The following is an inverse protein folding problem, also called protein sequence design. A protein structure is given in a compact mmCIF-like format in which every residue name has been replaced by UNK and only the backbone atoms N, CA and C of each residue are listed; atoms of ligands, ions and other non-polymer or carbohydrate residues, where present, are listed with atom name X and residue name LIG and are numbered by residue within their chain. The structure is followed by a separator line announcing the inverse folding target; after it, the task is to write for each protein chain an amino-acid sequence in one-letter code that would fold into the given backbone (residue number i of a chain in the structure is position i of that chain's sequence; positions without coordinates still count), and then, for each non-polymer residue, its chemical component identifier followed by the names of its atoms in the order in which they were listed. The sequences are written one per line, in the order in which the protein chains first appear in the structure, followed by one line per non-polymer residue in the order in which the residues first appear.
data_IF_550223359912
#
_entry.id   IF_550223359912
#
_cell.length_a   1.000
_cell.length_b   1.000
_cell.length_c   1.000
_cell.angle_alpha   90.00
_cell.angle_beta   90.00
_cell.angle_gamma   90.00
#
_symmetry.space_group_name_H-M   'P 1'
#
loop_
_entity.id
_entity.type
_entity.pdbx_description
1 polymer ?
#
# COMPACT_ATOMS: atom_id res chain seq x y z
N UNK A 1 8.63 7.84 14.80
CA UNK A 1 8.16 7.27 13.68
C UNK A 1 6.39 6.76 13.83
N UNK A 2 5.54 6.53 13.07
CA UNK A 2 4.82 5.76 13.32
C UNK A 2 4.54 4.39 13.52
N UNK A 3 3.91 3.48 14.25
CA UNK A 3 3.88 2.07 14.15
C UNK A 3 3.69 1.68 13.09
N UNK A 4 2.17 1.67 12.05
CA UNK A 4 2.22 1.67 10.73
C UNK A 4 3.28 2.14 9.97
N UNK A 5 4.42 2.83 9.95
CA UNK A 5 5.61 3.24 8.94
C UNK A 5 6.59 2.57 9.12
N UNK A 6 6.88 2.32 10.66
CA UNK A 6 7.88 0.49 11.07
C UNK A 6 7.45 -0.63 10.29
N UNK A 7 5.86 -0.92 10.41
CA UNK A 7 5.25 -1.74 10.17
C UNK A 7 6.06 -2.28 8.42
N UNK A 8 5.50 -1.10 7.60
CA UNK A 8 6.15 -1.21 6.32
C UNK A 8 7.30 -1.35 5.90
N UNK A 9 8.18 -0.68 6.83
CA UNK A 9 9.68 -1.02 7.11
C UNK A 9 10.36 -1.83 7.22
N UNK A 10 9.47 -2.42 8.24
CA UNK A 10 9.67 -4.17 8.92
C UNK A 10 9.93 -5.34 7.47
N UNK A 11 8.72 -5.26 6.85
CA UNK A 11 8.22 -5.98 5.74
C UNK A 11 9.15 -5.64 4.86
N UNK A 12 9.71 -4.66 4.04
CA UNK A 12 10.37 -4.43 3.06
C UNK A 12 11.76 -5.30 3.09
N UNK A 13 11.84 -6.13 1.86
CA UNK A 13 13.39 -6.86 1.96
C UNK A 13 12.98 -7.35 0.31
N UNK A 14 14.48 -8.07 -0.27
CA UNK A 14 14.91 -8.41 -1.24
C UNK A 14 13.92 -8.82 -2.17
N UNK A 15 13.17 -9.93 -1.65
CA UNK A 15 12.08 -10.52 -2.08
C UNK A 15 10.90 -9.29 -2.40
N UNK A 16 10.56 -8.82 -1.47
CA UNK A 16 8.84 -7.95 -1.18
C UNK A 16 9.41 -6.56 -0.92
N UNK A 17 9.53 -5.37 -1.67
CA UNK A 17 10.04 -4.08 -1.71
C UNK A 17 8.31 -3.64 -1.88
N UNK A 18 8.26 -2.85 -0.27
CA UNK A 18 7.36 -2.23 -0.04
C UNK A 18 7.06 -0.84 -1.13
N UNK A 19 6.56 -1.21 -1.89
CA UNK A 19 7.08 0.30 -2.75
C UNK A 19 5.44 0.13 -3.23
N UNK A 20 5.06 1.07 -3.47
CA UNK A 20 4.05 1.92 -4.37
C UNK A 20 4.69 2.45 -5.28
N UNK A 21 3.96 2.06 -6.59
CA UNK A 21 4.50 2.71 -8.02
C UNK A 21 3.33 3.17 -8.88
N UNK A 22 3.04 4.18 -9.19
CA UNK A 22 2.17 4.56 -9.89
C UNK A 22 2.82 5.47 -11.59
N UNK A 23 1.78 5.22 -12.30
CA UNK A 23 2.64 5.61 -13.56
C UNK A 23 0.94 6.87 -14.08
N UNK A 24 1.82 7.69 -14.58
CA UNK A 24 0.75 8.59 -15.52
C UNK A 24 1.23 9.03 -16.64
N UNK A 25 -0.02 9.39 -17.47
CA UNK A 25 -0.18 9.91 -19.22
C UNK A 25 -0.17 11.17 -19.14
N UNK A 26 0.15 12.36 -19.75
CA UNK A 26 -0.05 13.36 -19.17
C UNK A 26 -0.27 14.27 -20.98
N UNK A 27 -0.80 14.42 -21.11
CA UNK A 27 -1.28 15.38 -22.46
C UNK A 27 -2.75 16.71 -22.14
N UNK A 28 -1.50 17.95 -22.16
CA UNK A 28 -0.54 18.07 -22.99
C UNK A 28 1.09 17.49 -21.78
N UNK A 29 1.86 17.27 -23.02
CA UNK A 29 3.05 16.51 -22.13
C UNK A 29 3.93 18.01 -21.56
N UNK A 30 4.76 17.53 -20.11
CA UNK A 30 5.10 18.35 -19.09
C UNK A 30 6.66 18.52 -19.59
N UNK A 31 7.69 19.24 -19.07
CA UNK A 31 9.00 19.54 -19.42
C UNK A 31 9.32 19.37 -17.69
N UNK A 32 10.59 18.57 -17.37
CA UNK A 32 11.64 18.45 -16.16
C UNK A 32 11.41 19.92 -15.45
N UNK A 33 11.70 20.67 -15.88
CA UNK A 33 11.46 21.96 -15.11
C UNK A 33 9.81 22.33 -14.49
N UNK A 34 8.79 22.54 -15.25
CA UNK A 34 7.67 22.56 -15.02
C UNK A 34 7.19 21.26 -13.73
N UNK A 35 7.79 20.26 -13.57
CA UNK A 35 7.48 18.83 -12.89
C UNK A 35 8.52 19.38 -11.75
N UNK A 36 9.49 20.00 -11.57
CA UNK A 36 10.05 20.27 -10.36
C UNK A 36 9.42 21.56 -9.59
N UNK A 37 9.16 21.83 -10.42
CA UNK A 37 8.42 23.54 -10.12
C UNK A 37 6.96 23.00 -9.21
N UNK A 38 6.22 21.98 -10.03
CA UNK A 38 5.19 21.93 -8.82
C UNK A 38 5.64 20.79 -7.28
N UNK A 39 6.43 19.71 -7.75
CA UNK A 39 6.86 19.36 -6.82
C UNK A 39 7.15 20.30 -5.79
N UNK A 40 7.83 21.11 -5.57
CA UNK A 40 8.09 22.24 -4.92
C UNK A 40 7.44 22.80 -3.80
N UNK A 41 6.05 23.66 -5.29
CA UNK A 41 4.78 24.32 -4.76
C UNK A 41 3.89 23.16 -4.11
N UNK A 42 3.99 22.07 -3.81
CA UNK A 42 2.92 21.12 -3.67
C UNK A 42 3.38 20.20 -2.46
N UNK A 43 4.02 19.04 -3.13
CA UNK A 43 4.88 17.52 -2.31
C UNK A 43 5.89 17.97 -1.29
N UNK A 44 6.51 18.90 -1.72
CA UNK A 44 7.72 19.42 -0.29
C UNK A 44 6.93 20.42 0.50
N UNK A 45 5.79 20.99 0.51
CA UNK A 45 5.32 21.65 1.58
C UNK A 45 4.89 20.78 2.37
N UNK A 46 4.97 19.28 2.36
CA UNK A 46 5.12 18.37 3.38
C UNK A 46 6.67 17.63 3.84
N UNK A 47 7.20 17.99 5.17
CA UNK A 47 8.23 17.92 5.19
C UNK A 47 8.64 16.44 5.31
N UNK A 48 7.93 15.49 5.69
CA UNK A 48 8.33 13.71 5.15
C UNK A 48 8.72 13.47 3.86
N UNK A 49 8.78 14.68 2.99
CA UNK A 49 8.93 14.03 1.79
C UNK A 49 10.67 15.03 1.34
N UNK A 50 11.20 15.55 2.54
CA UNK A 50 12.54 15.81 2.79
C UNK A 50 13.02 14.82 3.96
N UNK A 51 12.36 14.11 5.11
CA UNK A 51 12.76 13.01 5.48
C UNK A 51 13.29 11.98 5.29
N UNK A 52 14.51 11.27 5.65
CA UNK A 52 15.06 9.78 5.43
C UNK A 52 14.81 9.36 6.28
N UNK A 53 14.16 8.33 6.60
CA UNK A 53 14.67 6.92 7.72
C UNK A 53 15.99 7.04 8.07
N UNK A 54 16.54 6.90 9.24
CA UNK A 54 17.27 6.73 10.31
C UNK A 54 16.96 5.42 11.16
N UNK A 55 17.46 3.93 11.01
CA UNK A 55 17.94 2.94 11.57
C UNK A 55 18.66 2.46 12.31
N UNK A 56 18.80 2.98 14.22
CA UNK A 56 19.87 2.40 14.81
C UNK A 56 19.10 1.98 16.08
N UNK A 57 19.56 1.52 16.93
CA UNK A 57 19.46 0.12 17.71
C UNK A 57 17.99 0.51 18.50
N UNK A 58 17.36 1.90 18.65
CA UNK A 58 16.23 2.12 19.49
C UNK A 58 15.13 1.66 18.64
N UNK A 59 15.35 1.53 17.22
CA UNK A 59 14.52 1.63 16.19
C UNK A 59 14.28 2.64 14.54
N UNK A 60 13.62 2.65 13.88
CA UNK A 60 13.67 3.50 12.71
C UNK A 60 12.99 5.15 13.02
N UNK A 61 13.45 5.89 12.55
CA UNK A 61 13.24 7.25 13.02
C UNK A 61 13.22 7.97 11.45
N UNK A 62 12.30 9.14 11.77
CA UNK A 62 12.10 10.20 10.52
C UNK A 62 13.06 11.19 11.01
N UNK A 63 14.20 11.66 10.38
CA UNK A 63 15.30 12.55 9.85
C UNK A 63 15.39 13.31 8.84
N UNK A 64 15.42 15.01 8.86
CA UNK A 64 15.72 15.54 7.92
C UNK A 64 16.87 15.14 6.84
N UNK A 65 16.49 15.27 5.97
CA UNK A 65 17.71 15.58 4.56
C UNK A 65 18.64 16.54 4.65
N UNK A 66 19.64 16.88 5.40
CA UNK A 66 20.28 18.05 5.26
C UNK A 66 20.99 18.08 4.06
N UNK A 67 21.00 17.47 2.87
CA UNK A 67 21.33 17.62 1.66
C UNK A 67 20.51 17.32 0.72
N UNK A 68 19.72 17.46 0.68
CA UNK A 68 18.45 17.28 0.47
C UNK A 68 18.16 17.78 -0.95
N UNK A 69 18.11 17.07 -2.35
CA UNK A 69 18.47 18.01 -3.31
C UNK A 69 17.42 16.94 -4.58
N UNK A 70 16.35 17.89 -5.22
CA UNK A 70 15.17 17.62 -5.50
C UNK A 70 15.45 16.70 -6.92
N UNK A 71 16.90 16.82 -7.33
CA UNK A 71 17.23 16.57 -8.97
C UNK A 71 17.58 15.09 -9.06
N UNK A 72 18.20 14.51 -7.24
CA UNK A 72 18.18 12.84 -7.21
C UNK A 72 16.52 12.02 -6.84
N UNK A 73 15.62 12.81 -7.30
CA UNK A 73 14.10 12.56 -6.47
C UNK A 73 13.09 12.61 -8.08
N UNK A 74 13.40 13.83 -8.77
CA UNK A 74 12.80 13.92 -10.40
C UNK A 74 13.96 13.73 -11.24
N UNK A 75 13.36 12.81 -11.71
CA UNK A 75 14.91 11.94 -12.87
C UNK A 75 14.66 12.02 -13.87
N UNK A 76 14.89 12.64 -14.78
CA UNK A 76 14.55 12.63 -16.32
C UNK A 76 14.98 11.35 -17.11
N UNK A 77 14.48 10.77 -18.29
CA UNK A 77 14.35 9.59 -18.71
C UNK A 77 14.34 9.76 -19.81
N UNK A 78 14.97 8.72 -20.77
CA UNK A 78 14.43 8.25 -22.07
C UNK A 78 14.32 6.93 -22.44
N UNK A 79 12.89 6.56 -22.67
CA UNK A 79 12.80 5.42 -23.22
C UNK A 79 13.68 4.72 -24.10
N UNK A 80 13.78 3.61 -24.57
CA UNK A 80 14.84 2.83 -25.94
C UNK A 80 13.45 3.07 -26.76
N UNK A 81 14.31 3.87 -27.94
CA UNK A 81 13.86 3.83 -29.24
C UNK A 81 13.18 2.09 -29.68
N UNK A 82 11.96 2.37 -29.84
CA UNK A 82 10.53 1.22 -29.97
C UNK A 82 9.39 1.33 -31.16
N UNK A 83 9.21 0.59 -31.52
CA UNK A 83 7.81 1.16 -32.45
C UNK A 83 6.37 1.32 -31.44
N UNK A 84 6.59 0.24 -30.36
CA UNK A 84 5.85 -0.07 -29.25
C UNK A 84 6.46 0.83 -27.99
N UNK A 85 6.10 2.11 -27.28
CA UNK A 85 6.26 3.07 -26.56
C UNK A 85 5.82 2.31 -25.37
N UNK A 86 4.48 2.11 -25.69
CA UNK A 86 3.90 1.97 -24.23
C UNK A 86 4.52 0.11 -23.81
N UNK A 87 4.64 -0.80 -24.62
CA UNK A 87 5.64 -1.70 -23.99
C UNK A 87 6.78 -1.60 -23.36
N UNK A 88 7.58 -0.19 -24.05
CA UNK A 88 9.15 0.54 -23.73
C UNK A 88 8.83 0.69 -21.72
N UNK A 89 7.90 1.17 -22.08
CA UNK A 89 7.23 1.77 -20.37
C UNK A 89 7.01 0.87 -19.99
N UNK A 90 6.30 0.08 -20.27
CA UNK A 90 5.86 -1.13 -18.85
C UNK A 90 7.20 -1.78 -18.40
N UNK A 91 8.17 -2.21 -19.47
CA UNK A 91 9.47 -3.24 -19.31
C UNK A 91 9.82 -1.95 -18.42
N UNK A 92 10.03 -0.63 -18.25
CA UNK A 92 10.88 0.21 -17.36
C UNK A 92 10.01 -0.04 -15.98
N UNK A 93 8.44 0.26 -16.04
CA UNK A 93 7.95 0.22 -14.90
C UNK A 93 8.20 -1.05 -14.10
N UNK A 94 8.16 -2.14 -14.86
CA UNK A 94 9.07 -3.66 -14.45
C UNK A 94 10.05 -3.60 -13.79
N UNK A 95 11.25 -3.04 -14.19
CA UNK A 95 12.31 -2.54 -13.83
C UNK A 95 12.65 -1.96 -12.83
N UNK A 96 11.84 -0.94 -12.50
CA UNK A 96 11.64 -0.11 -11.59
C UNK A 96 11.46 -0.55 -10.03
N UNK A 97 9.93 -1.30 -10.71
CA UNK A 97 9.41 -2.06 -9.26
C UNK A 97 10.17 -2.90 -8.50
N UNK A 98 11.23 -3.52 -9.13
CA UNK A 98 12.54 -4.65 -8.61
C UNK A 98 13.30 -3.67 -7.82
N UNK A 99 13.33 -2.76 -8.38
CA UNK A 99 14.88 -1.96 -7.60
C UNK A 99 14.45 -1.16 -6.08
N UNK A 100 15.12 -0.81 -5.49
CA UNK A 100 15.12 -0.84 -4.28
C UNK A 100 15.66 1.05 -4.61
N UNK A 101 15.07 1.79 -3.32
CA UNK A 101 15.47 3.22 -3.38
C UNK A 101 16.90 2.86 -2.14
N UNK A 102 17.26 4.61 -2.73
CA UNK A 102 18.86 4.51 -1.80
C UNK A 102 18.13 4.87 -0.51
N UNK A 103 18.26 4.24 0.70
CA UNK A 103 18.14 4.38 2.42
C UNK A 103 18.65 5.55 2.87
N UNK A 104 19.73 5.79 2.25
CA UNK A 104 20.31 7.39 2.40
C UNK A 104 19.66 8.78 2.25
N UNK A 105 18.65 8.52 1.25
CA UNK A 105 17.45 9.83 1.21
C UNK A 105 16.08 9.58 1.01
N UNK A 106 15.51 10.65 1.27
CA UNK A 106 13.75 10.65 0.70
C UNK A 106 13.44 9.33 -0.02
N UNK A 107 12.62 8.52 0.77
CA UNK A 107 12.20 7.08 0.01
C UNK A 107 11.25 7.87 -0.81
N UNK A 108 11.19 8.46 -2.07
CA UNK A 108 10.36 8.49 -2.88
C UNK A 108 11.34 8.98 -4.73
N UNK A 109 10.65 8.66 -5.67
CA UNK A 109 11.57 8.66 -7.03
C UNK A 109 10.18 9.48 -8.04
N UNK A 110 10.48 10.35 -8.68
CA UNK A 110 9.85 10.57 -10.24
C UNK A 110 10.98 10.76 -11.39
N UNK A 111 10.26 9.59 -12.03
CA UNK A 111 11.13 9.14 -13.48
C UNK A 111 9.74 9.58 -14.54
N UNK A 112 10.42 11.17 -15.36
CA UNK A 112 9.73 11.93 -16.26
C UNK A 112 10.52 11.03 -17.36
N UNK A 113 9.24 10.65 -18.31
CA UNK A 113 9.56 10.70 -19.99
C UNK A 113 9.05 11.52 -20.57
N UNK A 114 9.91 13.06 -20.81
CA UNK A 114 8.73 13.93 -21.53
C UNK A 114 8.67 13.77 -23.22
N UNK A 115 9.39 12.55 -23.62
CA UNK A 115 9.37 12.70 -25.20
C UNK A 115 8.12 11.42 -25.14
N UNK A 116 6.56 11.13 -24.98
CA UNK A 116 5.97 10.21 -24.90
C UNK A 116 5.11 9.80 -25.88
N UNK A 117 4.89 8.79 -26.62
CA UNK A 117 3.39 8.31 -27.45
C UNK A 117 2.73 7.57 -27.27
N UNK A 118 1.05 7.81 -26.08
CA UNK A 118 0.50 7.05 -25.72
C UNK A 118 0.16 5.64 -27.24
N UNK A 119 -0.75 4.84 -26.94
CA UNK A 119 -1.32 4.06 -27.58
C UNK A 119 -2.13 4.48 -28.54
N UNK A 120 -2.68 5.81 -28.10
CA UNK A 120 -3.74 6.14 -28.85
C UNK A 120 -3.20 7.45 -29.71
N UNK A 121 -1.69 6.98 -29.86
CA UNK A 121 -1.11 8.74 -30.70
C UNK A 121 -0.98 9.71 -30.43
N UNK A 122 -1.34 9.84 -28.92
CA UNK A 122 -1.26 11.42 -28.66
C UNK A 122 0.27 11.80 -28.11
N UNK A 123 0.78 12.87 -28.47
CA UNK A 123 2.01 12.94 -28.10
C UNK A 123 1.89 13.55 -26.59
N UNK A 124 2.77 13.33 -25.84
CA UNK A 124 2.61 14.03 -24.29
C UNK A 124 3.93 13.39 -23.62
N UNK A 125 3.85 13.00 -22.34
CA UNK A 125 4.92 12.87 -21.56
C UNK A 125 4.04 11.09 -20.56
N UNK A 126 5.25 10.72 -20.45
CA UNK A 126 4.84 9.80 -19.10
C UNK A 126 5.90 9.90 -17.99
N UNK A 127 4.97 9.55 -16.76
CA UNK A 127 5.71 9.71 -14.94
C UNK A 127 5.36 8.54 -14.89
N UNK A 128 7.00 7.83 -14.22
CA UNK A 128 6.54 7.01 -13.37
C UNK A 128 6.85 7.32 -12.05
N UNK A 129 5.55 7.21 -10.75
CA UNK A 129 6.44 7.79 -9.25
C UNK A 129 5.98 6.35 -8.35
N UNK A 130 7.15 6.54 -7.99
CA UNK A 130 7.87 5.41 -6.86
C UNK A 130 8.20 5.87 -5.43
N UNK A 131 7.42 5.28 -4.34
CA UNK A 131 7.38 6.07 -3.17
C UNK A 131 6.95 4.70 -2.17
N UNK A 132 7.75 4.70 -1.30
CA UNK A 132 8.01 3.88 0.17
C UNK A 132 7.04 3.66 0.41
N UNK A 133 6.14 3.02 1.24
CA UNK A 133 4.90 2.67 2.32
C UNK A 133 4.74 3.30 3.29
N UNK A 134 6.41 2.94 3.74
CA UNK A 134 6.39 4.27 4.72
C UNK A 134 6.25 5.74 4.95
N UNK A 135 6.32 6.35 3.92
CA UNK A 135 5.78 7.52 3.42
C UNK A 135 4.47 8.09 3.53
N UNK A 136 3.54 7.15 2.99
CA UNK A 136 2.18 7.42 3.03
C UNK A 136 1.39 6.00 2.97
N UNK A 137 0.69 6.28 3.74
CA UNK A 137 -0.51 4.76 3.76
C UNK A 137 -1.86 5.11 2.25
N UNK A 138 -2.40 4.50 2.01
CA UNK A 138 -3.27 4.52 0.82
C UNK A 138 -3.59 6.10 0.45
N UNK A 139 -4.91 6.31 1.89
CA UNK A 139 -5.29 7.33 2.02
C UNK A 139 -4.28 8.92 2.17
N UNK A 140 -3.49 8.78 2.56
CA UNK A 140 -2.37 10.20 2.64
C UNK A 140 -1.89 10.24 1.02
N UNK A 141 -1.76 8.49 0.59
CA UNK A 141 -0.99 8.95 -0.65
C UNK A 141 -2.47 9.12 -1.34
N UNK A 142 -3.22 9.28 -1.59
CA UNK A 142 -4.55 9.53 -2.57
C UNK A 142 -4.63 11.24 -2.67
N UNK A 143 -4.50 11.57 -0.94
CA UNK A 143 -4.16 13.39 -1.05
C UNK A 143 -2.96 13.76 -1.37
N UNK A 144 -1.82 13.61 -1.53
CA UNK A 144 -0.45 13.76 -2.08
C UNK A 144 -0.73 13.65 -3.39
N UNK A 145 -1.23 12.65 -3.70
CA UNK A 145 -1.40 12.22 -5.53
C UNK A 145 -2.17 13.63 -6.15
N UNK A 146 -3.49 14.07 -5.29
CA UNK A 146 -4.54 15.08 -5.65
C UNK A 146 -3.79 16.25 -5.57
N UNK A 147 -3.43 16.25 -4.67
CA UNK A 147 -2.24 17.59 -4.75
C UNK A 147 -1.60 17.95 -5.72
N UNK A 148 -0.98 16.55 -6.39
CA UNK A 148 -0.26 17.00 -7.68
C UNK A 148 -1.25 17.55 -9.44
N UNK A 149 -1.93 17.05 -9.13
CA UNK A 149 -3.02 17.13 -10.43
C UNK A 149 -3.64 18.57 -10.81
N UNK A 150 -3.83 19.20 -11.31
CA UNK A 150 -4.73 20.30 -11.31
C UNK A 150 -5.92 20.17 -11.46
N UNK A 151 -7.03 20.87 -10.43
CA UNK A 151 -7.75 20.91 -9.68
C UNK A 151 -7.84 20.18 -8.14
N UNK A 152 -6.64 19.08 -7.89
CA UNK A 152 -7.01 18.62 -6.57
C UNK A 152 -7.29 19.33 -5.40
N UNK A 153 -7.44 19.29 -4.77
CA UNK A 153 -7.79 19.39 -3.31
C UNK A 153 -6.22 19.90 -2.63
N UNK A 154 -5.80 21.20 -2.65
CA UNK A 154 -4.42 21.75 -1.92
C UNK A 154 -4.48 21.20 -0.24
N UNK A 155 -2.77 20.90 -0.04
CA UNK A 155 -2.18 20.26 0.82
C UNK A 155 -2.86 21.23 1.93
N UNK A 156 -3.72 20.17 2.76
CA UNK A 156 -3.95 21.07 3.79
C UNK A 156 -3.37 21.35 5.03
N UNK A 157 -3.68 22.95 4.97
CA UNK A 157 -2.56 23.94 5.57
C UNK A 157 -2.36 23.24 7.10
N UNK A 158 -1.34 22.89 7.62
CA UNK A 158 -0.89 22.44 8.71
C UNK A 158 -1.38 23.12 9.57
N UNK A 159 -2.26 23.26 10.62
CA UNK A 159 -3.02 23.87 11.71
C UNK A 159 -1.57 23.72 12.81
N UNK A 160 -0.77 24.46 13.22
CA UNK A 160 -0.19 24.60 14.26
C UNK A 160 -0.89 23.90 15.46
N UNK A 161 -0.55 22.47 15.76
CA UNK A 161 -1.18 21.80 16.51
C UNK A 161 -1.29 22.22 18.03
N UNK A 162 -1.89 23.41 18.64
CA UNK A 162 -1.70 23.81 19.95
C UNK A 162 -2.02 22.60 21.00
N UNK A 163 -0.54 22.42 21.52
CA UNK A 163 -1.09 21.26 22.75
C UNK A 163 -2.07 21.08 23.60
N UNK A 164 -2.85 20.34 22.87
CA UNK A 164 -4.10 19.97 24.11
C UNK A 164 -4.76 18.95 23.64
N UNK A 165 -5.02 17.57 23.86
CA UNK A 165 -5.86 16.50 24.21
C UNK A 165 -6.82 16.04 23.06
N UNK A 166 -6.03 15.56 22.37
CA UNK A 166 -6.78 14.38 21.68
C UNK A 166 -5.70 13.24 21.50
N UNK A 167 -6.22 12.09 21.91
CA UNK A 167 -5.09 10.55 22.11
C UNK A 167 -5.40 10.14 20.72
N UNK A 168 -4.33 9.53 20.01
CA UNK A 168 -4.46 8.89 18.93
C UNK A 168 -5.13 7.74 18.88
N UNK A 169 -6.55 7.78 20.14
CA UNK A 169 -7.34 6.52 19.60
C UNK A 169 -8.71 7.33 18.68
N UNK A 170 -8.74 8.95 19.07
CA UNK A 170 -10.01 9.20 18.55
C UNK A 170 -9.77 9.48 16.92
N UNK A 171 -8.83 9.28 16.02
CA UNK A 171 -8.99 10.05 14.89
C UNK A 171 -9.18 7.86 13.98
N UNK A 172 -8.42 6.96 14.91
CA UNK A 172 -8.98 5.63 14.58
C UNK A 172 -10.49 5.67 14.91
N UNK A 173 -11.00 5.44 15.67
CA UNK A 173 -12.46 5.46 15.79
C UNK A 173 -13.64 6.12 14.94
N UNK A 174 -12.87 7.65 14.27
CA UNK A 174 -13.91 8.37 13.75
C UNK A 174 -13.30 7.73 12.42
N UNK A 175 -12.72 7.48 11.92
CA UNK A 175 -12.10 7.45 10.45
C UNK A 175 -12.45 5.95 9.78
N UNK A 176 -11.77 5.05 10.41
CA UNK A 176 -11.55 3.46 10.38
C UNK A 176 -12.36 2.54 10.79
N UNK A 177 -12.97 2.57 12.33
CA UNK A 177 -14.14 1.67 13.02
C UNK A 177 -15.34 2.41 12.57
N UNK A 178 -16.11 3.95 12.61
CA UNK A 178 -17.26 3.69 12.34
C UNK A 178 -17.87 3.21 10.89
N UNK A 179 -16.99 3.36 10.08
CA UNK A 179 -17.66 2.92 8.94
C UNK A 179 -18.07 1.09 8.68
N UNK A 180 -17.21 0.49 9.61
CA UNK A 180 -17.24 -0.65 9.48
C UNK A 180 -17.97 -1.45 10.98
N UNK A 181 -17.93 -0.50 11.92
CA UNK A 181 -18.40 -1.37 13.13
C UNK A 181 -19.83 -0.97 13.14
N UNK A 182 -20.97 -0.23 12.31
CA UNK A 182 -21.94 -0.59 11.93
C UNK A 182 -22.46 -1.39 10.94
N UNK A 183 -21.58 -1.97 10.10
CA UNK A 183 -21.61 -3.19 9.39
C UNK A 183 -21.13 -4.33 10.30
N UNK A 184 -20.15 -4.25 11.38
CA UNK A 184 -19.81 -5.26 12.31
C UNK A 184 -20.61 -5.36 13.54
N UNK A 185 -21.17 -4.29 14.03
CA UNK A 185 -21.80 -4.55 15.14
C UNK A 185 -23.28 -5.22 14.84
N UNK A 186 -23.95 -5.19 13.96
CA UNK A 186 -24.56 -6.01 12.99
C UNK A 186 -24.36 -7.81 12.78
N UNK A 187 -23.01 -7.72 12.72
CA UNK A 187 -22.62 -9.38 12.36
C UNK A 187 -21.97 -9.68 13.32
N UNK A 188 -21.43 -9.20 14.53
CA UNK A 188 -20.83 -9.16 15.58
C UNK A 188 -22.38 -9.69 16.69
N UNK A 189 -23.63 -8.95 16.84
CA UNK A 189 -24.68 -9.49 17.40
C UNK A 189 -25.25 -10.69 16.58
N UNK A 190 -25.10 -11.18 15.74
CA UNK A 190 -25.56 -12.68 14.85
C UNK A 190 -24.54 -13.56 15.51
N UNK A 191 -22.92 -13.66 15.35
CA UNK A 191 -21.83 -14.24 15.32
C UNK A 191 -21.44 -14.59 17.25
N UNK A 192 -21.34 -13.47 17.94
CA UNK A 192 -21.01 -13.27 19.26
C UNK A 192 -21.94 -14.33 19.78
N UNK A 193 -22.50 -14.44 19.83
CA UNK A 193 -23.32 -15.59 20.95
C UNK A 193 -22.96 -16.71 20.68
N UNK A 194 -21.82 -16.95 19.38
CA UNK A 194 -21.46 -18.20 18.98
C UNK A 194 -20.02 -18.09 19.63
N UNK A 195 -19.21 -17.40 19.18
CA UNK A 195 -18.08 -16.66 19.19
C UNK A 195 -17.55 -17.04 20.58
N UNK A 196 -18.47 -16.55 21.71
CA UNK A 196 -18.07 -16.83 22.69
C UNK A 196 -17.99 -17.54 23.57
N UNK A 197 -18.88 -18.95 23.24
CA UNK A 197 -18.99 -20.44 23.85
C UNK A 197 -17.78 -20.85 23.13
N UNK A 198 -16.96 -20.43 22.22
CA UNK A 198 -15.67 -21.51 21.75
C UNK A 198 -14.51 -20.69 22.55
N UNK A 199 -14.73 -19.38 22.79
CA UNK A 199 -13.22 -18.71 23.85
C UNK A 199 -13.40 -19.15 25.09
N UNK A 200 -14.41 -19.42 25.87
CA UNK A 200 -14.13 -19.86 26.94
C UNK A 200 -13.98 -21.15 27.55
N UNK A 201 -13.69 -21.95 25.92
CA UNK A 201 -13.14 -24.03 25.99
C UNK A 201 -12.04 -23.51 25.81
N UNK A 202 -10.77 -21.93 25.64
CA UNK A 202 -9.66 -22.45 25.31
C UNK A 202 -8.66 -21.61 26.48
N UNK A 203 -9.35 -21.15 26.75
CA UNK A 203 -8.70 -20.63 28.53
C UNK A 203 -8.73 -21.44 29.41
N UNK A 204 -9.80 -22.32 29.64
CA UNK A 204 -9.18 -23.63 31.00
C UNK A 204 -9.51 -24.74 30.06
N UNK A 205 -8.44 -25.19 29.35
CA UNK A 205 -8.47 -26.71 29.26
C UNK A 205 -9.32 -27.61 29.60
N UNK A 206 -8.87 -27.63 31.37
CA UNK A 206 -9.92 -28.78 32.06
C UNK A 206 -11.26 -28.44 32.68
N UNK A 207 -11.65 -26.81 32.83
CA UNK A 207 -12.98 -26.93 32.99
C UNK A 207 -13.69 -27.06 31.89
N UNK A 208 -13.52 -26.60 30.56
CA UNK A 208 -14.13 -26.79 29.04
C UNK A 208 -14.56 -28.29 28.56
N UNK A 209 -13.41 -28.96 29.58
CA UNK A 209 -13.49 -30.79 29.14
C UNK A 209 -14.39 -31.49 30.23
N UNK A 210 -14.26 -30.40 31.49
CA UNK A 210 -14.84 -31.30 32.93
C UNK A 210 -16.88 -30.50 32.40
N UNK A 211 -16.78 -29.41 32.19
CA UNK A 211 -18.33 -28.74 31.57
C UNK A 211 -18.71 -29.63 30.47
N UNK A 212 -17.97 -30.23 29.73
CA UNK A 212 -18.31 -30.94 28.42
C UNK A 212 -18.53 -32.09 28.36
N UNK A 213 -18.22 -32.90 29.63
CA UNK A 213 -18.46 -34.21 30.29
C UNK A 213 -19.54 -34.29 30.89
N UNK A 214 -20.20 -33.66 31.01
CA UNK A 214 -21.99 -33.44 31.08
C UNK A 214 -22.65 -33.89 29.78
N UNK A 215 -22.26 -33.22 28.82
CA UNK A 215 -22.64 -33.24 27.37
C UNK A 215 -21.83 -33.95 26.49
N UNK A 216 -22.21 -35.45 26.41
CA UNK A 216 -21.13 -36.28 26.39
C UNK A 216 -21.38 -36.25 24.21
N UNK A 217 -22.67 -35.39 24.11
CA UNK A 217 -23.38 -35.20 22.91
C UNK A 217 -22.20 -34.13 22.40
N UNK A 218 -21.75 -33.19 23.14
CA UNK A 218 -21.25 -32.39 22.51
C UNK A 218 -19.51 -32.49 21.77
N UNK A 219 -19.15 -33.13 22.89
CA UNK A 219 -17.93 -33.61 22.81
C UNK A 219 -17.88 -34.24 21.73
N UNK A 220 -18.61 -35.11 21.67
CA UNK A 220 -18.70 -35.85 20.40
C UNK A 220 -18.83 -35.13 18.91
N UNK A 221 -19.70 -34.19 18.86
CA UNK A 221 -20.01 -32.80 17.94
C UNK A 221 -18.40 -32.01 17.53
N UNK A 222 -17.85 -32.13 18.70
CA UNK A 222 -16.31 -31.11 18.51
C UNK A 222 -15.44 -32.58 17.36
N UNK A 223 -15.30 -33.55 18.26
CA UNK A 223 -14.61 -34.55 17.73
C UNK A 223 -15.22 -35.02 16.18
N UNK A 224 -15.75 -35.25 15.94
CA UNK A 224 -17.04 -35.35 14.23
C UNK A 224 -16.62 -34.12 13.57
N UNK A 225 -16.44 -32.60 14.07
CA UNK A 225 -16.25 -31.83 13.07
C UNK A 225 -14.94 -31.44 13.04
N UNK A 226 -13.82 -31.70 13.86
CA UNK A 226 -12.35 -32.08 13.77
C UNK A 226 -12.06 -32.63 12.82
N UNK A 227 -12.75 -34.07 12.73
CA UNK A 227 -12.37 -35.24 11.72
C UNK A 227 -12.58 -34.61 10.37
N UNK A 228 -13.78 -33.96 10.70
CA UNK A 228 -14.58 -33.62 9.05
C UNK A 228 -13.69 -32.43 8.25
N UNK A 229 -12.96 -31.52 9.45
CA UNK A 229 -12.19 -30.70 9.21
C UNK A 229 -10.92 -31.03 8.57
N UNK A 230 -10.19 -31.87 9.31
CA UNK A 230 -9.18 -32.80 9.20
C UNK A 230 -9.03 -33.40 7.19
N UNK A 231 -10.31 -34.20 7.57
CA UNK A 231 -9.98 -34.85 6.08
C UNK A 231 -10.74 -34.17 4.66
N UNK A 232 -11.26 -32.86 5.31
CA UNK A 232 -11.54 -32.22 4.55
C UNK A 232 -10.31 -31.19 3.63
N UNK A 233 -9.32 -30.85 4.43
CA UNK A 233 -8.29 -30.36 4.49
C UNK A 233 -7.31 -31.23 3.66
N UNK A 234 -7.36 -32.44 3.50
CA UNK A 234 -6.60 -33.44 3.23
C UNK A 234 -7.04 -34.06 2.16
N UNK A 235 -8.19 -33.95 1.75
CA UNK A 235 -8.74 -34.00 0.56
C UNK A 235 -9.16 -33.09 -0.18
N UNK A 236 -9.04 -31.87 -0.03
CA UNK A 236 -8.78 -30.56 -0.47
C UNK A 236 -8.18 -30.83 -1.81
N UNK A 237 -8.66 -30.79 -3.12
CA UNK A 237 -8.00 -30.77 -4.10
C UNK A 237 -6.55 -29.87 -4.00
N UNK A 238 -5.37 -30.24 -4.64
CA UNK A 238 -4.20 -29.17 -4.79
C UNK A 238 -4.81 -27.78 -5.90
N UNK A 239 -5.07 -26.76 -5.19
CA UNK A 239 -4.92 -25.66 -5.65
C UNK A 239 -5.12 -25.21 -7.18
N UNK A 240 -5.93 -24.91 -7.71
CA UNK A 240 -6.07 -25.23 -9.36
C UNK A 240 -4.84 -24.72 -9.87
N UNK A 241 -4.54 -25.54 -10.74
CA UNK A 241 -2.91 -25.14 -11.93
C UNK A 241 -3.62 -23.95 -12.87
N UNK A 242 -3.39 -22.44 -12.16
CA UNK A 242 -3.21 -21.09 -12.91
C UNK A 242 -2.04 -20.72 -13.31
N UNK A 243 -1.80 -19.76 -14.13
CA UNK A 243 -0.75 -19.12 -14.31
C UNK A 243 0.00 -18.11 -13.41
N UNK A 244 -0.92 -18.05 -12.26
CA UNK A 244 -0.54 -17.37 -11.06
C UNK A 244 0.02 -18.31 -10.00
N UNK A 245 0.32 -19.64 -10.07
CA UNK A 245 0.88 -19.99 -9.50
C UNK A 245 2.28 -20.97 -9.97
N UNK A 246 2.91 -21.06 -9.11
CA UNK A 246 4.45 -21.64 -9.37
C UNK A 246 5.66 -20.89 -8.52
N UNK A 247 6.89 -21.22 -8.89
CA UNK A 247 8.14 -20.47 -7.87
C UNK A 247 7.86 -19.08 -9.04
N UNK A 248 7.48 -17.85 -8.29
CA UNK A 248 8.03 -16.58 -8.49
C UNK A 248 9.70 -16.41 -9.04
N UNK A 249 9.62 -15.71 -10.32
CA UNK A 249 10.76 -15.29 -10.71
C UNK A 249 11.63 -14.16 -10.04
N UNK A 250 12.74 -14.15 -10.74
CA UNK A 250 12.90 -12.63 -10.06
C UNK A 250 12.98 -11.31 -10.51
N UNK A 251 12.26 -11.40 -12.06
CA UNK A 251 11.68 -10.10 -12.49
C UNK A 251 10.24 -10.35 -12.77
N UNK A 252 9.94 -8.90 -12.33
CA UNK A 252 8.57 -8.57 -12.56
C UNK A 252 8.28 -8.33 -14.24
N UNK A 253 6.97 -8.72 -14.17
CA UNK A 253 6.23 -8.10 -15.96
C UNK A 253 4.96 -6.93 -15.42
N UNK A 254 4.73 -6.02 -16.15
CA UNK A 254 3.73 -4.90 -16.10
C UNK A 254 2.89 -5.00 -17.48
N UNK A 255 1.88 -4.55 -16.76
CA UNK A 255 1.05 -4.92 -18.07
C UNK A 255 -0.43 -3.75 -17.35
N UNK A 256 -1.56 -3.17 -18.16
CA UNK A 256 -2.01 -2.05 -17.98
C UNK A 256 -3.43 -2.64 -18.86
N UNK A 257 -4.60 -2.43 -18.86
CA UNK A 257 -5.72 -2.50 -19.60
C UNK A 257 -5.83 -1.17 -20.65
N UNK A 258 -6.92 -0.83 -21.36
CA UNK A 258 -6.75 -0.01 -21.95
C UNK A 258 -7.57 1.38 -20.88
N UNK A 259 -7.66 2.41 -20.90
CA UNK A 259 -8.21 3.35 -20.19
C UNK A 259 -9.26 3.55 -19.83
N UNK A 260 -9.77 3.63 -18.34
CA UNK A 260 -11.47 3.48 -18.29
C UNK A 260 -11.94 5.08 -17.89
N UNK A 261 -12.51 5.69 -18.28
CA UNK A 261 -12.95 6.67 -18.10
C UNK A 261 -13.78 6.63 -16.41
N UNK A 262 -13.35 7.56 -15.51
CA UNK A 262 -13.48 7.93 -14.26
C UNK A 262 -15.25 8.06 -14.17
N UNK A 263 -16.13 8.19 -14.94
CA UNK A 263 -17.35 8.51 -14.55
C UNK A 263 -18.02 7.12 -14.82
N UNK A 264 -17.42 5.87 -15.57
CA UNK A 264 -18.09 4.77 -15.61
C UNK A 264 -17.63 3.58 -14.58
N UNK A 265 -16.37 4.17 -13.77
CA UNK A 265 -16.30 3.46 -12.32
C UNK A 265 -17.09 3.48 -11.16
N UNK A 266 -17.74 3.04 -11.50
CA UNK A 266 -19.01 2.98 -9.64
C UNK A 266 -18.30 2.27 -9.25
#
# INVERSE_FOLDING_TARGET
MSKVDTAWLRMDNEANLMMIVGVWQLAPGVKHAAVCERIENSLLKYDRFKQRVMEDAAGATWVMDRNFDLANHVVPEKLPKSANQEQALQDRVAILATQRLDPKRPLWQIHLIEDYTGPDGVKGSAMIVRIHHCIADGIALISVTMSLVDGGVPPPERRKKAEAAAGPEDWITDTLLKPFTDITVKALGAVGEGAARSLGMLGDPKKGMEEGMHNSMDMAKVLVQVLKDGAALALMPDDSKTRLKGKPGGAKKVAWCQPIPLDEVR
#
